data_IF_926841852764
#
_entry.id   IF_926841852764
#
_cell.length_a   1.000
_cell.length_b   1.000
_cell.length_c   1.000
_cell.angle_alpha   90.00
_cell.angle_beta   90.00
_cell.angle_gamma   90.00
#
_symmetry.space_group_name_H-M   'P 1'
#
loop_
_entity.id
_entity.type
_entity.pdbx_description
1 polymer ?
#
# COMPACT_ATOMS: atom_id res chain seq x y z
N UNK A 1 -15.49 -11.66 28.29
CA UNK A 1 -16.71 -11.67 27.21
C UNK A 1 -17.30 -10.34 27.67
N UNK A 2 -16.91 -9.19 26.37
CA UNK A 2 -17.83 -8.27 26.84
C UNK A 2 -19.07 -8.44 26.49
N UNK A 3 -20.37 -8.10 27.04
CA UNK A 3 -21.43 -8.12 26.24
C UNK A 3 -21.96 -6.91 26.33
N UNK A 4 -22.14 -6.64 25.00
CA UNK A 4 -23.08 -5.58 24.12
C UNK A 4 -24.33 -5.07 24.33
N UNK A 5 -24.69 -3.61 25.02
CA UNK A 5 -25.93 -3.33 25.65
C UNK A 5 -26.33 -2.31 23.96
N UNK A 6 -25.87 -2.99 22.48
CA UNK A 6 -25.85 -1.95 21.26
C UNK A 6 -27.46 -2.09 21.19
N UNK A 7 -28.51 -1.43 21.27
CA UNK A 7 -29.87 -1.95 20.89
C UNK A 7 -29.89 -1.54 19.11
N UNK A 8 -29.61 -2.71 18.21
CA UNK A 8 -29.32 -2.92 16.84
C UNK A 8 -30.62 -2.19 16.04
N UNK A 9 -31.80 -2.37 16.84
CA UNK A 9 -33.16 -2.15 16.18
C UNK A 9 -33.90 -0.89 16.65
N UNK A 10 -33.11 -0.03 16.90
CA UNK A 10 -33.13 1.24 17.74
C UNK A 10 -33.55 2.04 16.41
N UNK A 11 -33.70 3.25 16.67
CA UNK A 11 -34.17 4.54 15.52
C UNK A 11 -32.72 4.88 14.81
N UNK A 12 -31.88 5.52 16.12
CA UNK A 12 -31.17 5.95 16.15
C UNK A 12 -29.70 5.01 15.70
N UNK A 13 -29.57 3.30 15.87
CA UNK A 13 -28.88 2.59 15.53
C UNK A 13 -28.88 2.59 14.00
N UNK A 14 -30.18 2.61 13.70
CA UNK A 14 -30.32 2.82 11.74
C UNK A 14 -29.74 4.05 11.35
N UNK A 15 -30.10 4.91 12.16
CA UNK A 15 -29.80 6.28 11.65
C UNK A 15 -27.91 6.58 11.35
N UNK A 16 -27.52 5.90 12.35
CA UNK A 16 -26.17 5.95 12.36
C UNK A 16 -25.16 5.00 11.49
N UNK A 17 -25.58 4.22 11.29
CA UNK A 17 -25.62 2.88 10.34
C UNK A 17 -25.72 4.03 8.86
N UNK A 18 -26.67 3.87 8.52
CA UNK A 18 -26.88 4.84 7.12
C UNK A 18 -25.47 6.23 6.99
N UNK A 19 -25.72 7.04 8.09
CA UNK A 19 -24.70 7.70 7.78
C UNK A 19 -23.47 7.69 7.81
N UNK A 20 -22.84 6.33 8.95
CA UNK A 20 -21.85 5.75 8.31
C UNK A 20 -21.33 5.14 7.01
N UNK A 21 -22.61 4.51 6.68
CA UNK A 21 -22.58 4.12 5.02
C UNK A 21 -22.26 4.77 4.18
N UNK A 22 -22.38 5.98 4.00
CA UNK A 22 -22.14 7.14 3.45
C UNK A 22 -21.08 7.45 3.56
N UNK A 23 -19.99 7.59 4.17
CA UNK A 23 -18.59 7.62 4.54
C UNK A 23 -17.66 6.85 4.03
N UNK A 24 -18.64 5.48 4.38
CA UNK A 24 -17.75 4.20 4.27
C UNK A 24 -17.49 3.94 2.48
N UNK A 25 -18.55 4.56 1.96
CA UNK A 25 -19.27 4.54 0.52
C UNK A 25 -18.25 5.59 -0.28
N UNK A 26 -17.90 6.94 -0.15
CA UNK A 26 -17.29 8.15 -0.04
C UNK A 26 -15.70 7.70 -0.25
N UNK A 27 -15.40 7.08 1.25
CA UNK A 27 -13.86 6.42 0.66
C UNK A 27 -13.55 5.22 -0.17
N UNK A 28 -13.93 4.39 0.03
CA UNK A 28 -14.19 3.21 -0.92
C UNK A 28 -14.39 3.73 -2.30
N UNK A 29 -14.57 4.65 -2.72
CA UNK A 29 -14.72 5.43 -4.16
C UNK A 29 -13.29 6.28 -4.40
N UNK A 30 -12.93 6.78 -3.33
CA UNK A 30 -11.72 7.05 -3.88
C UNK A 30 -10.38 6.30 -3.87
N UNK A 31 -10.29 5.14 -2.75
CA UNK A 31 -9.79 3.61 -3.07
C UNK A 31 -9.76 3.71 -4.37
N UNK A 32 -11.21 2.85 -5.06
CA UNK A 32 -11.63 2.58 -6.66
C UNK A 32 -10.41 3.74 -7.43
N UNK A 33 -11.03 5.12 -7.49
CA UNK A 33 -10.04 5.72 -8.28
C UNK A 33 -8.33 5.51 -8.33
N UNK A 34 -7.81 5.10 -7.17
CA UNK A 34 -6.37 4.97 -7.09
C UNK A 34 -5.92 3.87 -8.12
N UNK A 35 -7.09 2.55 -7.73
CA UNK A 35 -6.92 1.17 -8.48
C UNK A 35 -7.32 1.54 -10.26
N UNK A 36 -8.44 2.36 -10.25
CA UNK A 36 -8.40 2.84 -11.75
C UNK A 36 -7.35 3.95 -12.37
N UNK A 37 -6.53 4.72 -11.63
CA UNK A 37 -5.37 4.96 -12.10
C UNK A 37 -4.39 4.60 -12.40
N UNK A 38 -4.27 3.20 -11.80
CA UNK A 38 -3.44 2.18 -12.04
C UNK A 38 -3.58 1.28 -13.03
N UNK A 39 -4.51 0.90 -13.07
CA UNK A 39 -5.49 0.45 -13.94
C UNK A 39 -4.92 0.96 -15.74
N UNK A 40 -5.40 2.46 -15.84
CA UNK A 40 -4.75 2.68 -17.06
C UNK A 40 -3.05 2.47 -17.66
N UNK A 41 -2.38 2.02 -16.74
CA UNK A 41 -1.22 1.55 -17.53
C UNK A 41 -0.99 0.08 -18.27
N UNK A 42 -2.24 -0.35 -17.86
CA UNK A 42 -2.71 -1.51 -18.41
C UNK A 42 -2.23 -2.04 -19.75
N UNK A 43 -1.83 -1.35 -20.57
CA UNK A 43 -1.38 -1.78 -21.79
C UNK A 43 0.18 -1.51 -22.24
N UNK A 44 0.70 -0.82 -21.01
CA UNK A 44 1.97 -0.98 -21.12
C UNK A 44 2.57 -2.10 -19.69
N UNK A 45 1.69 -2.43 -19.32
CA UNK A 45 2.24 -3.92 -18.62
C UNK A 45 1.75 -4.96 -19.50
N UNK A 46 0.67 -5.27 -20.00
CA UNK A 46 0.82 -6.32 -21.85
C UNK A 46 1.62 -6.82 -22.34
N UNK A 47 1.98 -5.37 -22.85
CA UNK A 47 3.35 -5.67 -23.96
C UNK A 47 4.55 -5.97 -23.13
N UNK A 48 4.40 -5.76 -21.72
CA UNK A 48 5.84 -6.26 -21.48
C UNK A 48 5.56 -7.69 -20.65
N UNK A 49 4.15 -8.53 -21.16
CA UNK A 49 3.94 -9.99 -20.72
C UNK A 49 3.59 -10.08 -18.95
N UNK A 50 3.41 -8.31 -18.08
CA UNK A 50 3.57 -8.72 -16.66
C UNK A 50 1.97 -8.30 -16.00
N UNK A 51 1.84 -8.80 -15.55
CA UNK A 51 0.77 -8.47 -14.32
C UNK A 51 0.35 -7.19 -14.11
N UNK A 52 -0.70 -6.46 -13.77
CA UNK A 52 -1.12 -5.17 -12.75
C UNK A 52 -0.61 -5.34 -11.42
N UNK A 53 -0.23 -4.55 -10.87
CA UNK A 53 0.07 -4.37 -9.44
C UNK A 53 -1.11 -5.65 -7.95
N UNK A 54 -2.32 -4.95 -8.41
CA UNK A 54 -3.52 -5.78 -7.87
C UNK A 54 -3.87 -7.34 -8.55
N UNK A 55 -3.44 -7.38 -9.00
CA UNK A 55 -3.00 -9.00 -10.13
C UNK A 55 -1.85 -9.48 -9.17
N UNK A 56 -0.67 -9.10 -9.45
CA UNK A 56 0.23 -9.83 -8.48
C UNK A 56 -0.02 -9.79 -6.82
N UNK A 57 -0.46 -8.68 -6.52
CA UNK A 57 -1.08 -9.31 -4.95
C UNK A 57 -1.93 -10.46 -4.68
N UNK A 58 -2.67 -10.06 -5.55
CA UNK A 58 -3.66 -11.45 -5.70
C UNK A 58 -3.06 -12.66 -5.95
N UNK A 59 -2.39 -13.03 -6.56
CA UNK A 59 -1.26 -13.88 -7.28
C UNK A 59 -0.13 -14.62 -6.25
N UNK A 60 0.10 -13.35 -5.32
CA UNK A 60 1.04 -13.64 -3.47
C UNK A 60 0.25 -14.40 -2.79
N UNK A 61 -1.38 -13.61 -2.31
CA UNK A 61 -1.45 -14.07 -1.41
C UNK A 61 -2.84 -15.44 -1.32
N UNK A 62 -2.64 -16.14 -0.03
CA UNK A 62 -3.44 -17.35 0.02
C UNK A 62 -4.52 -17.49 -0.59
N UNK A 63 -5.48 -18.41 -1.00
CA UNK A 63 -6.68 -18.45 -1.38
C UNK A 63 -7.63 -18.19 -0.26
N UNK A 64 -8.78 -17.40 -0.67
CA UNK A 64 -9.50 -16.97 -0.18
C UNK A 64 -9.02 -16.47 1.10
N UNK A 65 -7.63 -15.77 1.43
CA UNK A 65 -7.48 -15.45 2.74
C UNK A 65 -7.57 -13.89 2.43
N UNK A 66 -8.03 -13.15 3.95
CA UNK A 66 -7.99 -11.26 4.01
C UNK A 66 -6.63 -10.73 3.38
N UNK A 67 -6.86 -9.86 2.98
CA UNK A 67 -6.12 -8.62 3.20
C UNK A 67 -6.26 -7.27 3.49
N UNK A 68 -5.92 -6.83 4.18
CA UNK A 68 -6.11 -5.47 4.78
C UNK A 68 -4.97 -4.68 4.56
N UNK A 69 -5.49 -3.50 4.04
CA UNK A 69 -4.74 -3.02 2.91
C UNK A 69 -4.32 -1.67 3.92
N UNK A 70 -3.26 -0.92 3.60
CA UNK A 70 -2.81 0.38 4.73
C UNK A 70 -2.20 1.53 4.32
N UNK A 71 -2.83 2.69 4.71
CA UNK A 71 -2.58 3.66 4.13
C UNK A 71 -2.96 3.86 2.49
N UNK A 72 -3.75 3.47 2.23
CA UNK A 72 -4.43 3.31 0.65
C UNK A 72 -4.76 4.92 0.13
N UNK A 73 -5.16 5.74 0.69
CA UNK A 73 -5.21 7.11 0.32
C UNK A 73 -3.74 8.05 1.26
N UNK A 74 -2.84 7.19 0.99
CA UNK A 74 -1.66 7.84 1.38
C UNK A 74 -1.14 9.40 0.27
N UNK A 75 -1.22 10.36 0.60
CA UNK A 75 -0.77 11.76 -0.27
C UNK A 75 -2.09 12.00 -0.79
N UNK A 76 -3.34 11.89 -0.27
CA UNK A 76 -4.23 12.32 -0.70
C UNK A 76 -4.84 13.97 -0.60
N UNK A 77 -4.48 14.45 -1.81
CA UNK A 77 -4.35 16.16 -1.63
C UNK A 77 -3.46 17.04 -1.39
N UNK A 78 -2.51 16.07 -1.38
CA UNK A 78 -1.15 16.45 -1.08
C UNK A 78 0.22 16.71 -2.03
N UNK A 79 0.63 17.81 -2.71
CA UNK A 79 1.84 17.86 -3.48
C UNK A 79 1.51 17.56 -4.89
N UNK A 80 1.74 16.84 -5.54
CA UNK A 80 0.92 16.44 -7.20
C UNK A 80 0.03 15.51 -7.20
N UNK A 81 -0.71 14.97 -5.83
CA UNK A 81 -1.81 14.58 -5.84
C UNK A 81 -3.52 15.47 -5.59
N UNK A 82 -4.23 15.13 -6.44
CA UNK A 82 -4.72 16.31 -7.38
C UNK A 82 -6.51 15.82 -6.48
N UNK A 83 -6.15 14.65 -6.06
CA UNK A 83 -7.93 13.71 -5.14
C UNK A 83 -8.28 13.44 -6.35
N UNK A 84 -8.40 13.01 -7.71
CA UNK A 84 -9.03 13.08 -8.63
C UNK A 84 -8.31 12.18 -9.83
N UNK A 85 -7.65 12.92 -11.32
CA UNK A 85 -6.85 12.29 -11.71
C UNK A 85 -5.53 12.22 -11.55
N UNK A 86 -4.60 12.66 -10.68
CA UNK A 86 -3.54 12.30 -10.57
C UNK A 86 -3.57 11.39 -8.75
N UNK A 87 -4.26 10.85 -8.51
CA UNK A 87 -4.48 9.85 -7.28
C UNK A 87 -3.72 9.02 -7.13
N UNK A 88 -2.48 9.08 -6.05
CA UNK A 88 -1.72 8.31 -5.99
C UNK A 88 -1.63 6.97 -5.31
N UNK A 89 -2.42 7.34 -3.82
CA UNK A 89 -2.38 6.12 -2.77
C UNK A 89 -0.55 5.67 -2.37
N UNK A 90 0.27 6.63 -2.64
CA UNK A 90 1.57 6.44 -2.33
C UNK A 90 2.26 5.51 -3.10
N UNK A 91 1.93 5.37 -3.98
CA UNK A 91 2.87 4.70 -5.42
C UNK A 91 2.78 3.10 -5.02
N UNK A 92 1.74 2.08 -4.06
CA UNK A 92 2.14 1.42 -3.44
C UNK A 92 0.59 0.49 -2.93
N UNK A 93 0.62 -0.29 -3.30
CA UNK A 93 -0.72 -1.41 -2.63
C UNK A 93 0.57 -1.83 -1.29
N UNK A 94 -0.04 -1.44 0.22
CA UNK A 94 0.56 -2.04 1.00
C UNK A 94 -0.50 -2.74 2.12
N UNK A 95 0.08 -3.28 2.72
CA UNK A 95 -0.97 -4.07 3.78
C UNK A 95 -0.26 -5.52 4.31
N UNK A 96 -1.76 -6.19 5.15
CA UNK A 96 -1.16 -7.18 6.05
C UNK A 96 -2.11 -8.53 5.48
N UNK A 97 -1.36 -9.65 4.79
CA UNK A 97 -2.38 -10.44 4.56
C UNK A 97 -1.48 -11.64 4.46
N UNK A 98 -1.74 -12.95 3.94
CA UNK A 98 -1.45 -14.33 4.13
C UNK A 98 -0.92 -14.94 3.08
N UNK A 99 0.54 -15.31 3.28
CA UNK A 99 1.13 -16.31 2.09
C UNK A 99 1.67 -17.38 2.96
N UNK A 100 1.64 -18.81 1.89
CA UNK A 100 1.51 -19.97 2.55
C UNK A 100 1.41 -20.05 4.41
N UNK A 101 0.03 -19.43 4.80
CA UNK A 101 -0.59 -19.69 5.65
C UNK A 101 0.60 -18.59 6.71
N UNK A 102 1.18 -17.81 6.51
CA UNK A 102 2.14 -17.10 7.11
C UNK A 102 1.61 -15.20 7.21
N UNK A 103 1.33 -14.97 8.44
CA UNK A 103 1.02 -13.47 8.07
C UNK A 103 1.82 -12.44 7.87
N UNK A 104 1.63 -11.85 6.39
CA UNK A 104 2.64 -10.99 6.50
C UNK A 104 2.39 -9.47 6.13
N UNK A 105 3.43 -8.62 6.46
CA UNK A 105 3.65 -7.37 5.55
C UNK A 105 3.87 -7.64 4.43
N UNK A 106 2.98 -7.01 3.47
CA UNK A 106 3.27 -7.61 1.52
C UNK A 106 3.08 -5.58 1.54
N UNK A 107 4.23 -5.36 0.67
CA UNK A 107 4.25 -4.13 -0.31
C UNK A 107 4.37 -4.42 -1.71
N UNK A 108 4.09 -4.22 -2.61
CA UNK A 108 3.70 -3.98 -3.94
C UNK A 108 4.23 -2.99 -4.77
N UNK A 109 4.77 -2.73 -4.77
CA UNK A 109 4.85 -1.51 -6.14
C UNK A 109 4.48 -1.36 -7.58
N UNK A 110 3.79 -0.02 -7.15
CA UNK A 110 2.90 0.38 -8.78
C UNK A 110 3.68 1.45 -9.41
N UNK A 111 3.85 0.70 -10.10
CA UNK A 111 4.83 1.33 -11.64
C UNK A 111 4.02 1.59 -12.78
N UNK A 112 2.45 1.71 -12.17
CA UNK A 112 1.40 1.84 -13.45
C UNK A 112 1.38 3.97 -13.11
N UNK A 113 1.53 4.04 -11.94
CA UNK A 113 1.20 4.97 -10.76
C UNK A 113 2.84 6.24 -10.84
N UNK A 114 3.51 7.04 -11.69
CA UNK A 114 4.72 7.60 -12.00
C UNK A 114 5.51 7.29 -12.83
N UNK A 115 5.13 5.56 -12.88
CA UNK A 115 6.37 4.97 -13.53
C UNK A 115 6.93 4.14 -12.29
N UNK A 116 6.45 4.62 -11.18
CA UNK A 116 7.03 3.67 -10.11
C UNK A 116 8.27 4.55 -9.34
N UNK A 117 8.46 5.60 -9.86
CA UNK A 117 8.84 6.42 -9.24
C UNK A 117 8.72 6.98 -7.87
N UNK A 118 9.50 6.71 -6.70
CA UNK A 118 9.67 6.70 -5.24
C UNK A 118 9.21 8.62 -5.07
N UNK A 119 8.02 8.42 -4.60
CA UNK A 119 7.21 9.99 -4.16
C UNK A 119 7.80 10.21 -2.53
N UNK A 120 7.72 11.27 -1.85
CA UNK A 120 7.47 11.83 -0.57
C UNK A 120 6.29 10.98 0.42
N UNK A 121 5.50 10.68 -0.33
CA UNK A 121 4.20 10.22 0.48
C UNK A 121 4.03 8.72 0.57
N UNK A 122 5.17 8.43 -0.32
CA UNK A 122 5.57 6.67 -0.38
C UNK A 122 6.47 6.42 0.36
N UNK A 123 7.45 7.10 0.59
CA UNK A 123 8.45 6.98 1.64
C UNK A 123 8.01 6.99 3.18
N UNK A 124 7.05 7.82 3.27
CA UNK A 124 6.12 8.03 4.31
C UNK A 124 5.57 6.92 5.10
N UNK A 125 4.43 6.26 3.50
CA UNK A 125 3.80 5.07 3.72
C UNK A 125 4.61 3.99 4.32
N UNK A 126 5.55 3.66 3.46
CA UNK A 126 6.78 3.07 3.79
C UNK A 126 7.28 2.62 5.07
N UNK A 127 7.83 4.16 5.65
CA UNK A 127 8.26 4.06 7.04
C UNK A 127 7.26 3.49 7.78
N UNK A 128 6.06 3.76 7.63
CA UNK A 128 4.58 3.56 8.96
C UNK A 128 4.73 1.94 8.54
N UNK A 129 5.05 1.35 7.61
CA UNK A 129 5.08 -0.19 6.96
C UNK A 129 5.85 -0.25 8.20
N UNK A 130 6.93 -0.25 7.91
CA UNK A 130 7.90 -0.40 8.64
C UNK A 130 8.18 -0.14 10.67
N UNK A 131 7.22 0.06 11.00
CA UNK A 131 6.86 0.47 12.03
C UNK A 131 5.68 -0.57 12.24
N UNK A 132 4.84 -0.54 11.57
CA UNK A 132 3.71 -1.68 12.29
C UNK A 132 4.62 -3.10 12.06
N UNK A 133 5.11 -3.55 10.97
CA UNK A 133 6.17 -4.55 10.96
C UNK A 133 7.17 -4.88 12.37
N UNK A 134 7.90 -3.69 12.64
CA UNK A 134 8.63 -4.07 14.10
C UNK A 134 7.49 -4.31 15.53
N UNK A 135 6.73 -3.39 15.34
CA UNK A 135 5.57 -3.65 16.79
C UNK A 135 4.61 -5.22 16.71
N UNK A 136 4.67 -5.57 15.24
CA UNK A 136 3.61 -6.82 15.44
C UNK A 136 4.47 -7.77 14.51
N UNK A 137 6.02 -7.44 14.64
CA UNK A 137 6.74 -8.83 13.95
C UNK A 137 6.13 -9.87 12.78
N UNK A 138 6.07 -8.75 12.02
CA UNK A 138 5.39 -9.36 10.31
C UNK A 138 6.68 -9.46 9.77
N UNK A 139 7.05 -10.69 8.98
CA UNK A 139 7.55 -10.97 7.18
C UNK A 139 7.17 -9.78 6.76
N UNK A 140 8.53 -9.19 5.73
CA UNK A 140 8.04 -8.32 4.71
C UNK A 140 8.43 -9.49 4.01
N UNK A 141 6.91 -8.81 2.85
CA UNK A 141 7.08 -9.39 1.53
C UNK A 141 7.30 -8.25 0.37
N UNK A 142 8.01 -7.89 -0.63
CA UNK A 142 8.37 -6.81 -1.41
C UNK A 142 7.77 -7.45 -2.80
N UNK A 143 7.44 -7.38 -3.65
CA UNK A 143 6.98 -7.28 -5.27
C UNK A 143 7.49 -6.11 -5.54
N UNK A 144 8.51 -5.82 -6.12
CA UNK A 144 9.81 -4.68 -6.59
C UNK A 144 9.76 -4.32 -7.79
N UNK A 145 9.24 -3.38 -8.55
CA UNK A 145 9.61 -2.64 -9.26
C UNK A 145 9.56 -1.11 -9.83
N UNK A 146 10.89 -0.53 -9.92
CA UNK A 146 11.15 1.25 -9.34
C UNK A 146 11.84 1.29 -10.56
N UNK A 147 11.33 3.16 -10.69
CA UNK A 147 12.00 3.91 -11.84
C UNK A 147 13.40 4.54 -10.58
N UNK A 148 13.47 4.24 -9.21
CA UNK A 148 13.94 5.18 -8.34
C UNK A 148 13.69 6.12 -7.98
N UNK A 149 14.06 6.90 -7.05
CA UNK A 149 13.73 8.49 -6.41
C UNK A 149 13.31 9.70 -7.51
N UNK A 150 12.76 10.68 -7.39
CA UNK A 150 12.14 11.31 -8.36
C UNK A 150 13.14 12.40 -7.68
N UNK A 151 14.34 12.51 -9.07
CA UNK A 151 15.61 13.68 -8.69
C UNK A 151 15.24 15.13 -8.42
N UNK A 152 13.91 15.70 -9.18
CA UNK A 152 13.39 15.78 -9.04
C UNK A 152 12.81 17.16 -7.27
N UNK A 153 12.66 16.24 -6.56
CA UNK A 153 12.16 16.34 -5.18
C UNK A 153 13.16 15.25 -4.37
N UNK A 154 14.04 15.81 -5.14
CA UNK A 154 14.95 14.69 -3.61
C UNK A 154 15.61 14.77 -2.50
N UNK A 155 15.48 16.58 -2.13
CA UNK A 155 15.87 17.08 -0.41
C UNK A 155 14.19 16.45 0.27
N UNK A 156 13.19 15.88 -0.19
CA UNK A 156 12.23 15.41 0.28
C UNK A 156 12.10 14.23 0.49
N UNK A 157 12.74 13.33 -0.23
CA UNK A 157 13.54 11.57 -0.18
C UNK A 157 14.56 11.33 0.32
N UNK A 158 15.54 12.04 -0.26
CA UNK A 158 17.09 11.38 0.06
C UNK A 158 16.81 10.94 1.93
N UNK A 159 16.91 12.15 2.76
CA UNK A 159 16.67 11.92 4.19
C UNK A 159 16.23 11.27 4.74
N UNK A 160 14.50 11.00 4.35
CA UNK A 160 13.38 10.19 4.96
C UNK A 160 13.38 8.89 4.33
N UNK A 161 14.34 8.55 3.19
CA UNK A 161 13.95 7.56 2.15
C UNK A 161 15.52 7.12 3.07
N UNK A 162 16.53 7.63 3.38
CA UNK A 162 17.78 7.14 4.33
C UNK A 162 17.58 6.24 5.56
N UNK A 163 15.99 6.70 6.23
CA UNK A 163 15.56 5.57 7.10
C UNK A 163 15.45 4.28 6.57
N UNK A 164 15.11 4.19 5.59
CA UNK A 164 14.70 2.47 5.03
C UNK A 164 15.93 1.77 5.09
N UNK A 165 16.86 2.15 5.33
CA UNK A 165 17.97 1.32 5.26
C UNK A 165 18.18 0.82 6.69
N UNK A 166 17.94 1.85 7.36
CA UNK A 166 18.10 1.38 9.26
C UNK A 166 16.87 0.80 9.60
N UNK A 167 15.65 0.94 9.08
CA UNK A 167 14.78 -0.04 9.09
C UNK A 167 15.19 -1.21 8.30
N UNK A 168 15.41 -1.51 7.76
CA UNK A 168 15.87 -2.77 6.95
C UNK A 168 17.03 -4.04 8.10
N UNK A 169 18.41 -3.43 8.23
CA UNK A 169 19.15 -3.70 9.25
C UNK A 169 18.42 -3.66 11.30
N UNK A 170 17.56 -3.22 11.13
CA UNK A 170 16.51 -3.31 12.21
C UNK A 170 16.17 -4.53 12.39
N UNK A 171 15.01 -4.71 11.15
CA UNK A 171 14.62 -5.80 10.99
C UNK A 171 15.33 -7.19 11.29
N UNK A 172 16.51 -7.05 10.38
CA UNK A 172 17.55 -8.42 10.47
C UNK A 172 18.13 -8.50 12.17
N UNK A 173 18.57 -7.01 12.35
CA UNK A 173 18.50 -7.95 14.42
C UNK A 173 17.56 -8.25 14.95
N UNK A 174 16.36 -8.10 14.96
CA UNK A 174 15.52 -8.54 15.52
C UNK A 174 15.14 -9.75 14.68
N UNK A 175 15.58 -10.61 13.57
CA UNK A 175 15.31 -12.03 13.13
C UNK A 175 14.46 -11.72 12.69
N UNK A 176 13.36 -10.55 11.84
CA UNK A 176 12.20 -10.63 11.26
C UNK A 176 12.59 -10.79 9.67
N UNK A 177 12.05 -11.76 8.83
CA UNK A 177 12.33 -12.08 7.55
C UNK A 177 12.16 -10.94 6.98
N UNK A 178 12.91 -10.78 5.42
CA UNK A 178 12.56 -9.41 4.65
C UNK A 178 12.64 -10.56 3.50
N UNK A 179 11.83 -10.34 2.26
CA UNK A 179 11.84 -11.19 1.11
C UNK A 179 11.45 -10.04 0.23
N UNK A 180 11.95 -10.10 -1.09
CA UNK A 180 12.07 -9.15 -1.78
C UNK A 180 12.00 -9.86 -3.56
N UNK A 181 10.73 -9.80 -4.33
CA UNK A 181 10.46 -10.32 -5.17
C UNK A 181 10.63 -9.01 -6.77
N UNK A 182 12.09 -9.23 -7.37
CA UNK A 182 12.02 -7.84 -8.22
C UNK A 182 11.66 -8.86 -9.65
N UNK A 183 10.22 -8.33 -9.69
CA UNK A 183 9.69 -8.61 -11.34
C UNK A 183 9.79 -7.51 -12.93
N UNK A 184 11.03 -6.79 -12.54
CA UNK A 184 10.81 -5.40 -13.65
C UNK A 184 12.17 -4.68 -13.41
N UNK A 185 11.83 -3.49 -13.95
CA UNK A 185 12.86 -2.90 -14.01
C UNK A 185 13.77 -2.34 -12.27
N UNK A 186 14.42 -2.42 -11.94
CA UNK A 186 14.28 -1.76 -10.50
C UNK A 186 15.85 -0.85 -10.81
N UNK A 187 15.74 0.03 -10.52
CA UNK A 187 16.60 1.58 -9.97
C UNK A 187 16.47 1.88 -8.79
N UNK A 188 17.89 1.69 -7.79
CA UNK A 188 18.09 2.08 -6.66
C UNK A 188 17.35 2.38 -5.76
N UNK A 189 17.67 1.47 -4.46
CA UNK A 189 17.11 1.68 -3.20
C UNK A 189 16.21 0.27 -3.29
#
# INVERSE_FOLDING_TARGET
KFDSKIMINSKSFKQNEADHLVLINEFRALEQKISDNSARAKPKFDKRGQLLPSARLKALLDPDSYFIPLSSLAGYKIGDDDGDKNIMGGNSISGIGYVSGVRCMINVSDSGIKGGSMTQMGVEKALRGADIIKENKLPLISLVESAGANLLRQSEIFIRGGKSFANLAKLSAMGIPTVAVVHGSSTAG
#
